data_IF_133983831945
#
_entry.id   IF_133983831945
#
_cell.length_a   1.000
_cell.length_b   1.000
_cell.length_c   1.000
_cell.angle_alpha   90.00
_cell.angle_beta   90.00
_cell.angle_gamma   90.00
#
_symmetry.space_group_name_H-M   'P 1'
#
loop_
_entity.id
_entity.type
_entity.pdbx_description
1 polymer ?
#
# COMPACT_ATOMS: atom_id res chain seq x y z
N UNK A 1 35.42 27.23 -42.19
CA UNK A 1 34.95 26.49 -40.89
C UNK A 1 33.42 26.47 -41.19
N UNK A 2 32.56 25.80 -41.67
CA UNK A 2 31.55 25.34 -41.28
C UNK A 2 31.14 25.07 -40.15
N UNK A 3 30.92 26.05 -38.91
CA UNK A 3 30.34 25.97 -37.84
C UNK A 3 28.93 25.21 -38.01
N UNK A 4 28.96 24.07 -37.86
CA UNK A 4 28.00 22.63 -37.45
C UNK A 4 27.17 23.76 -36.69
N UNK A 5 25.68 24.12 -37.43
CA UNK A 5 24.60 24.75 -36.08
C UNK A 5 24.24 23.80 -35.35
N UNK A 6 24.73 23.80 -34.08
CA UNK A 6 24.27 22.61 -33.22
C UNK A 6 23.39 22.82 -32.75
N UNK A 7 21.78 22.25 -32.33
CA UNK A 7 20.87 23.05 -32.12
C UNK A 7 20.74 22.19 -30.14
N UNK A 8 20.97 23.27 -29.14
CA UNK A 8 21.31 23.15 -27.94
C UNK A 8 20.28 22.79 -26.78
N UNK A 9 18.61 22.96 -27.96
CA UNK A 9 17.58 22.18 -27.41
C UNK A 9 17.37 20.81 -27.77
N UNK A 10 17.33 20.33 -28.97
CA UNK A 10 17.60 18.88 -28.92
C UNK A 10 18.60 18.42 -28.24
N UNK A 11 19.87 18.51 -27.95
CA UNK A 11 21.04 18.08 -27.43
C UNK A 11 20.35 17.78 -25.87
N UNK A 12 19.92 18.70 -25.21
CA UNK A 12 19.32 18.77 -23.42
C UNK A 12 18.25 17.92 -23.66
N UNK A 13 16.79 17.94 -24.69
CA UNK A 13 16.37 16.93 -24.72
C UNK A 13 17.01 15.39 -24.59
N UNK A 14 17.87 15.00 -25.50
CA UNK A 14 18.81 13.84 -25.70
C UNK A 14 19.04 13.55 -24.74
N UNK A 15 19.86 14.06 -23.91
CA UNK A 15 20.74 14.35 -22.43
C UNK A 15 19.36 13.82 -21.41
N UNK A 16 18.44 14.73 -21.29
CA UNK A 16 17.08 13.93 -20.39
C UNK A 16 16.79 12.64 -20.32
N UNK A 17 16.64 12.67 -21.96
CA UNK A 17 15.82 10.97 -22.46
C UNK A 17 16.98 9.56 -21.84
N UNK A 18 18.21 9.73 -22.28
CA UNK A 18 19.28 9.06 -22.03
C UNK A 18 19.45 8.69 -20.43
N UNK A 19 19.33 9.68 -19.58
CA UNK A 19 19.93 9.47 -18.57
C UNK A 19 18.20 9.18 -18.05
N UNK A 20 17.01 8.95 -18.12
CA UNK A 20 16.28 9.03 -17.29
C UNK A 20 16.08 7.28 -17.87
N UNK A 21 15.93 7.16 -19.05
CA UNK A 21 16.12 5.76 -19.48
C UNK A 21 17.26 4.93 -19.05
N UNK A 22 18.35 5.42 -18.87
CA UNK A 22 19.77 4.67 -18.48
C UNK A 22 19.27 4.39 -16.84
N UNK A 23 18.82 5.61 -16.00
CA UNK A 23 18.71 5.05 -14.79
C UNK A 23 17.47 4.21 -14.40
N UNK A 24 16.36 4.40 -15.37
CA UNK A 24 15.54 3.01 -15.38
C UNK A 24 15.95 1.75 -15.29
N UNK A 25 16.79 1.41 -16.26
CA UNK A 25 17.46 0.11 -17.16
C UNK A 25 18.38 -0.57 -15.65
N UNK A 26 19.42 0.61 -15.02
CA UNK A 26 19.90 0.42 -14.06
C UNK A 26 19.37 0.01 -12.75
N UNK A 27 18.15 0.63 -12.52
CA UNK A 27 17.46 0.39 -11.56
C UNK A 27 16.70 -1.04 -11.54
N UNK A 28 16.25 -1.17 -12.69
CA UNK A 28 15.95 -2.91 -13.26
C UNK A 28 16.87 -3.59 -12.85
N UNK A 29 18.00 -3.59 -13.63
CA UNK A 29 18.65 -4.61 -13.34
C UNK A 29 19.44 -4.45 -12.01
N UNK A 30 19.82 -3.51 -11.56
CA UNK A 30 19.98 -3.38 -10.37
C UNK A 30 18.82 -4.05 -9.43
N UNK A 31 17.94 -4.23 -9.30
CA UNK A 31 16.85 -4.92 -8.51
C UNK A 31 16.17 -4.00 -7.70
N UNK A 32 16.66 -2.31 -7.55
CA UNK A 32 16.65 -1.19 -6.86
C UNK A 32 14.95 -1.07 -7.06
N UNK A 33 14.63 -1.07 -8.04
CA UNK A 33 13.25 -0.65 -8.64
C UNK A 33 12.08 -1.23 -7.42
N UNK A 34 12.94 -2.70 -6.86
CA UNK A 34 11.47 -3.56 -5.94
C UNK A 34 11.23 -2.54 -4.54
N UNK A 35 12.44 -1.49 -4.36
CA UNK A 35 12.23 -0.44 -3.23
C UNK A 35 10.87 0.71 -3.52
N UNK A 36 10.59 0.58 -4.75
CA UNK A 36 9.60 1.80 -5.49
C UNK A 36 8.19 0.92 -5.65
N UNK A 37 8.63 -0.45 -6.34
CA UNK A 37 7.64 -0.95 -7.22
C UNK A 37 7.39 -2.21 -7.31
N UNK A 38 6.16 -3.16 -7.21
CA UNK A 38 6.33 -3.98 -6.93
C UNK A 38 6.73 -5.46 -8.39
N UNK A 39 7.18 -6.66 -8.39
CA UNK A 39 7.84 -7.42 -9.09
C UNK A 39 6.90 -7.39 -10.98
N UNK A 40 5.78 -7.75 -10.17
CA UNK A 40 4.61 -6.98 -11.41
C UNK A 40 5.18 -6.09 -12.38
N UNK A 41 5.10 -5.05 -12.37
CA UNK A 41 5.97 -4.10 -12.69
C UNK A 41 6.78 -3.89 -13.89
N UNK A 42 8.01 -4.64 -13.52
CA UNK A 42 9.12 -5.04 -14.33
C UNK A 42 9.10 -5.20 -15.39
N UNK A 43 8.45 -5.72 -16.24
CA UNK A 43 7.69 -5.84 -17.83
C UNK A 43 8.12 -4.56 -18.05
N UNK A 44 7.11 -3.63 -17.49
CA UNK A 44 6.96 -2.53 -18.03
C UNK A 44 7.74 -1.02 -17.94
N UNK A 45 9.06 -1.38 -16.39
CA UNK A 45 9.50 -0.61 -16.17
C UNK A 45 10.85 -0.70 -17.50
N UNK A 46 10.79 -1.78 -18.28
CA UNK A 46 12.07 -2.08 -19.41
C UNK A 46 11.26 -1.58 -20.88
N UNK A 47 9.80 -1.72 -21.21
CA UNK A 47 9.62 -1.27 -22.06
C UNK A 47 9.34 0.69 -22.37
N UNK A 48 9.27 1.19 -21.45
CA UNK A 48 8.93 2.31 -21.14
C UNK A 48 10.86 3.29 -21.13
N UNK A 49 11.46 2.48 -20.35
CA UNK A 49 13.22 3.06 -20.99
C UNK A 49 13.34 2.14 -22.49
N UNK A 50 13.24 1.20 -22.82
CA UNK A 50 13.61 1.11 -24.65
C UNK A 50 12.27 2.06 -25.32
N UNK A 51 11.69 2.35 -24.78
CA UNK A 51 10.93 3.71 -25.78
C UNK A 51 11.45 4.81 -25.29
N UNK A 52 11.77 5.37 -24.09
CA UNK A 52 13.05 6.35 -24.06
C UNK A 52 13.86 6.62 -24.87
N UNK A 53 14.64 5.43 -24.61
CA UNK A 53 15.48 5.01 -25.91
C UNK A 53 15.90 5.26 -27.12
N UNK A 54 14.56 4.55 -27.52
CA UNK A 54 14.07 4.94 -29.08
C UNK A 54 13.76 6.45 -29.37
N UNK A 55 12.90 7.21 -28.40
CA UNK A 55 12.69 8.80 -28.84
C UNK A 55 14.03 9.56 -28.69
N UNK A 56 15.18 8.53 -27.66
CA UNK A 56 16.86 9.39 -27.60
C UNK A 56 17.72 9.48 -28.71
N UNK A 57 17.43 8.09 -29.78
CA UNK A 57 18.20 7.75 -30.78
C UNK A 57 17.51 8.70 -31.90
N UNK A 58 16.16 8.48 -32.15
CA UNK A 58 15.51 9.52 -33.14
C UNK A 58 15.84 11.03 -33.20
N UNK A 59 15.76 11.32 -31.74
CA UNK A 59 15.93 12.62 -31.84
C UNK A 59 17.58 12.82 -31.97
N UNK A 60 18.76 12.37 -31.97
CA UNK A 60 19.87 12.44 -31.90
C UNK A 60 20.03 12.61 -33.32
N UNK A 61 19.38 11.89 -34.46
CA UNK A 61 19.54 11.83 -35.59
C UNK A 61 18.75 13.66 -36.28
N UNK A 62 17.85 14.06 -35.23
CA UNK A 62 17.54 15.56 -35.53
C UNK A 62 18.26 16.43 -35.06
N UNK A 63 19.77 16.20 -34.17
CA UNK A 63 20.33 17.19 -33.61
C UNK A 63 21.13 18.24 -34.97
N UNK A 64 21.20 17.69 -35.78
CA UNK A 64 21.58 18.23 -37.13
C UNK A 64 21.10 19.33 -37.91
N UNK A 65 19.86 19.72 -37.33
CA UNK A 65 18.63 20.87 -37.71
C UNK A 65 18.64 22.15 -37.29
N UNK A 66 19.08 23.27 -37.89
CA UNK A 66 19.34 24.97 -37.29
C UNK A 66 18.38 24.80 -36.80
N UNK A 67 18.27 25.37 -35.56
CA UNK A 67 17.14 25.92 -35.11
C UNK A 67 17.65 27.19 -33.81
N UNK A 68 17.06 28.16 -33.85
CA UNK A 68 17.92 29.22 -33.09
C UNK A 68 17.07 29.96 -31.90
N UNK A 69 15.48 29.47 -31.63
CA UNK A 69 15.02 29.66 -30.39
C UNK A 69 14.60 28.51 -29.18
N UNK A 70 15.25 28.62 -27.86
CA UNK A 70 15.31 27.78 -27.08
C UNK A 70 13.85 27.68 -26.37
N UNK A 71 12.74 26.73 -26.68
CA UNK A 71 12.22 26.55 -25.58
C UNK A 71 11.97 25.18 -24.95
N UNK A 72 12.48 25.28 -23.91
CA UNK A 72 13.00 24.32 -23.04
C UNK A 72 11.88 23.74 -21.53
N UNK A 73 10.82 24.13 -21.83
CA UNK A 73 10.04 23.78 -20.66
C UNK A 73 9.47 22.50 -20.58
N UNK A 74 9.68 21.44 -21.24
CA UNK A 74 9.08 20.35 -21.59
C UNK A 74 10.05 19.23 -20.88
N UNK A 75 11.71 19.51 -20.59
CA UNK A 75 12.78 19.06 -20.21
C UNK A 75 12.68 19.01 -18.69
N UNK A 76 12.15 20.59 -18.31
CA UNK A 76 12.22 20.52 -16.74
C UNK A 76 10.55 19.57 -16.24
N UNK A 77 10.03 18.93 -16.94
CA UNK A 77 9.21 17.72 -16.51
C UNK A 77 9.22 16.64 -16.42
N UNK A 78 10.77 16.45 -17.33
CA UNK A 78 11.58 14.61 -16.70
C UNK A 78 12.49 14.70 -15.97
N UNK A 79 12.73 16.27 -15.77
CA UNK A 79 13.86 16.43 -14.64
C UNK A 79 13.86 16.07 -13.37
N UNK A 80 11.96 16.33 -12.83
CA UNK A 80 11.63 16.12 -11.42
C UNK A 80 11.32 14.51 -11.17
N UNK A 81 11.07 13.70 -12.15
CA UNK A 81 10.85 12.46 -11.76
C UNK A 81 12.52 11.73 -12.02
N UNK A 82 13.74 12.07 -12.28
CA UNK A 82 14.84 12.16 -12.42
C UNK A 82 15.38 12.40 -11.34
N UNK A 83 15.27 13.53 -10.56
CA UNK A 83 15.62 14.03 -9.01
C UNK A 83 15.48 13.55 -8.38
N UNK A 84 13.73 12.81 -8.25
CA UNK A 84 12.96 12.03 -7.45
C UNK A 84 13.54 10.79 -7.07
N UNK A 85 14.09 9.97 -8.36
CA UNK A 85 14.65 8.63 -8.61
C UNK A 85 16.07 8.59 -8.04
N UNK A 86 16.98 9.88 -7.69
CA UNK A 86 18.30 10.32 -7.35
C UNK A 86 18.64 10.40 -6.20
N UNK A 87 16.85 10.57 -5.47
CA UNK A 87 16.99 10.97 -3.94
C UNK A 87 17.24 9.73 -3.38
N UNK A 88 17.91 9.53 -1.82
CA UNK A 88 17.92 8.46 -1.36
C UNK A 88 16.61 8.75 -0.65
N UNK A 89 16.05 7.55 -0.79
CA UNK A 89 14.57 6.95 -0.05
C UNK A 89 15.18 6.10 1.09
N UNK A 90 15.25 7.12 2.32
CA UNK A 90 14.92 5.39 3.47
C UNK A 90 13.80 5.25 3.60
N UNK A 91 13.86 3.85 3.70
CA UNK A 91 12.98 3.30 4.43
C UNK A 91 11.69 4.09 5.24
N UNK A 92 10.47 3.52 4.84
CA UNK A 92 9.37 4.34 5.45
C UNK A 92 9.67 4.18 6.83
N UNK A 93 9.23 4.41 8.10
CA UNK A 93 9.05 4.18 9.35
C UNK A 93 7.51 3.85 10.12
N UNK A 94 7.18 3.05 10.49
CA UNK A 94 5.83 2.59 11.03
C UNK A 94 5.34 3.76 11.72
N UNK A 95 5.94 5.21 12.33
CA UNK A 95 5.38 6.31 12.77
C UNK A 95 4.74 7.22 11.72
N UNK A 96 5.30 6.50 10.37
CA UNK A 96 4.83 7.51 9.30
C UNK A 96 3.24 6.78 8.43
N UNK A 97 3.55 5.62 8.92
CA UNK A 97 2.22 4.64 8.81
C UNK A 97 1.07 4.70 9.69
N UNK A 98 1.06 5.37 10.48
CA UNK A 98 0.17 5.64 11.52
C UNK A 98 -1.72 5.57 10.98
N UNK A 99 -2.39 4.84 11.14
CA UNK A 99 -3.74 4.54 10.61
C UNK A 99 -3.83 3.90 9.41
N UNK A 100 -3.16 3.28 9.12
CA UNK A 100 -3.44 2.59 8.01
C UNK A 100 -2.80 0.65 8.78
N UNK A 101 -3.64 -0.19 8.58
CA UNK A 101 -3.25 -1.32 9.14
C UNK A 101 -3.96 -2.42 7.88
N UNK A 102 -3.21 -3.35 7.12
CA UNK A 102 -3.71 -4.33 5.95
C UNK A 102 -3.93 -5.71 7.07
N UNK A 103 -5.01 -6.36 7.30
CA UNK A 103 -5.40 -7.24 7.74
C UNK A 103 -5.09 -8.50 6.19
N UNK A 104 -5.07 -10.07 6.12
CA UNK A 104 -4.41 -10.80 5.44
C UNK A 104 -5.96 -10.76 4.56
N UNK A 105 -7.29 -10.26 4.37
CA UNK A 105 -7.97 -10.07 3.60
C UNK A 105 -8.07 -9.13 2.25
N UNK A 106 -6.86 -8.55 2.48
CA UNK A 106 -5.90 -7.91 1.06
C UNK A 106 -4.93 -8.85 0.30
N UNK A 107 -4.17 -9.91 0.83
CA UNK A 107 -3.62 -10.89 0.28
C UNK A 107 -4.53 -12.09 -0.68
N UNK A 108 -6.11 -12.08 -0.26
CA UNK A 108 -6.50 -13.06 -0.62
C UNK A 108 -7.52 -12.60 -1.78
N UNK A 109 -7.68 -13.02 -2.68
CA UNK A 109 -8.21 -12.59 -4.70
C UNK A 109 -10.06 -13.17 -4.34
N UNK A 110 -10.54 -13.11 -3.20
CA UNK A 110 -11.66 -13.10 -2.77
C UNK A 110 -12.69 -11.86 -3.38
N UNK A 111 -12.96 -11.78 -4.27
CA UNK A 111 -13.69 -10.81 -5.27
C UNK A 111 -14.79 -10.81 -4.11
N UNK A 112 -15.09 -10.10 -3.42
CA UNK A 112 -16.71 -9.94 -2.70
C UNK A 112 -16.54 -8.89 -0.94
N UNK A 113 -14.91 -9.31 0.03
CA UNK A 113 -15.18 -8.28 0.78
C UNK A 113 -14.14 -7.14 0.35
N UNK A 114 -14.86 -6.70 0.62
CA UNK A 114 -14.32 -4.81 1.02
C UNK A 114 -12.40 -4.62 1.97
N UNK A 115 -11.78 -4.74 1.06
CA UNK A 115 -10.49 -4.41 1.83
C UNK A 115 -10.89 -2.76 2.31
N UNK A 116 -11.52 -2.54 3.26
CA UNK A 116 -11.70 -1.21 3.63
C UNK A 116 -10.27 -0.50 4.24
N UNK A 117 -9.08 0.07 3.94
CA UNK A 117 -8.46 1.23 4.17
C UNK A 117 -9.32 2.10 5.16
N UNK A 118 -9.05 2.07 5.83
CA UNK A 118 -9.96 2.89 6.82
C UNK A 118 -10.05 5.05 6.09
N UNK A 119 -10.89 5.19 5.82
CA UNK A 119 -10.46 6.47 5.41
C UNK A 119 -9.63 7.54 6.13
N UNK A 120 -8.61 8.30 5.46
CA UNK A 120 -7.87 9.11 6.15
C UNK A 120 -8.61 10.38 6.35
N UNK A 121 -8.97 11.02 7.23
CA UNK A 121 -9.60 12.24 7.15
C UNK A 121 -8.09 13.39 7.94
N UNK A 122 -7.22 13.55 6.69
CA UNK A 122 -6.33 14.41 6.94
C UNK A 122 -5.76 15.23 6.04
N UNK A 123 -6.05 16.38 5.88
CA UNK A 123 -5.60 17.77 5.19
C UNK A 123 -3.91 17.51 5.17
N UNK A 124 -3.59 17.86 4.10
CA UNK A 124 -2.38 17.88 4.10
C UNK A 124 -1.74 19.14 4.46
N UNK A 125 -1.41 19.41 5.89
CA UNK A 125 -0.61 20.66 6.56
C UNK A 125 0.64 20.90 6.23
N UNK A 126 1.32 21.41 5.30
CA UNK A 126 2.84 21.85 4.53
C UNK A 126 2.85 22.80 3.73
N UNK A 127 3.01 24.11 5.33
CA UNK A 127 3.13 25.63 4.66
C UNK A 127 4.59 25.66 4.80
N UNK A 128 5.18 26.33 3.31
CA UNK A 128 6.32 27.05 2.88
C UNK A 128 6.00 27.75 1.64
N UNK A 129 6.10 28.50 1.27
CA UNK A 129 6.45 30.41 1.56
C UNK A 129 5.67 31.20 0.32
N UNK A 130 5.72 32.29 1.16
CA UNK A 130 6.00 33.24 0.06
C UNK A 130 5.02 34.31 -0.36
N UNK A 131 4.18 35.25 -0.33
CA UNK A 131 3.88 36.86 -0.48
C UNK A 131 3.24 36.88 -1.90
N UNK A 132 2.33 37.08 -1.62
CA UNK A 132 1.46 38.96 -2.44
C UNK A 132 0.08 38.80 -2.12
N UNK A 133 0.01 40.00 -1.26
CA UNK A 133 -0.91 41.37 -0.74
C UNK A 133 -2.39 40.94 -2.17
N UNK A 134 -3.16 41.04 -1.23
CA UNK A 134 -4.46 41.79 -1.19
C UNK A 134 -5.66 41.28 -0.21
N UNK A 135 -6.11 42.48 0.39
CA UNK A 135 -7.66 43.16 0.65
C UNK A 135 -8.43 42.52 1.66
N UNK A 136 -8.58 43.17 2.29
CA UNK A 136 -9.25 43.10 3.89
C UNK A 136 -10.97 44.06 3.19
N UNK A 137 -11.97 43.93 4.43
CA UNK A 137 -12.57 42.18 5.04
C UNK A 137 -13.73 42.29 5.28
N UNK A 138 -14.32 41.33 6.03
CA UNK A 138 -15.84 41.21 6.46
C UNK A 138 -15.24 41.11 7.89
N UNK A 139 -15.78 42.05 8.71
CA UNK A 139 -16.08 42.11 10.18
C UNK A 139 -16.96 40.80 10.08
N UNK A 140 -17.43 39.48 11.19
CA UNK A 140 -18.51 39.90 11.68
C UNK A 140 -18.36 39.88 13.90
N UNK A 141 -19.44 40.82 14.65
CA UNK A 141 -19.42 39.64 15.29
C UNK A 141 -20.94 39.28 15.95
N UNK A 142 -20.97 38.00 16.26
CA UNK A 142 -21.57 37.88 17.99
C UNK A 142 -23.09 37.89 17.86
N UNK A 143 -23.22 36.12 18.54
CA UNK A 143 -24.65 36.20 19.05
C UNK A 143 -25.37 35.29 19.68
N UNK A 144 -24.75 34.50 20.47
CA UNK A 144 -25.71 33.33 21.34
C UNK A 144 -27.23 32.56 20.69
N UNK A 145 -26.92 31.67 21.12
CA UNK A 145 -28.06 30.29 21.21
C UNK A 145 -29.92 30.85 21.92
N UNK A 146 -30.53 30.56 21.52
CA UNK A 146 -31.42 29.05 21.36
C UNK A 146 -32.64 29.49 21.41
N UNK A 147 -33.66 28.44 20.58
CA UNK A 147 -35.04 28.29 21.07
C UNK A 147 -35.62 27.48 19.38
N UNK A 148 -36.34 25.90 20.15
CA UNK A 148 -37.35 25.61 19.27
C UNK A 148 -38.56 26.33 19.91
N UNK A 149 -39.58 25.66 19.30
CA UNK A 149 -40.23 24.40 18.37
C UNK A 149 -41.14 25.20 17.65
N UNK A 150 -41.70 24.07 16.29
CA UNK A 150 -43.22 23.93 15.88
C UNK A 150 -43.17 24.38 14.80
N UNK A 151 -44.07 23.47 13.77
CA UNK A 151 -44.75 23.26 12.60
C UNK A 151 -45.27 24.40 11.71
N UNK A 152 -44.73 23.85 10.21
CA UNK A 152 -46.18 23.21 9.44
C UNK A 152 -45.56 23.33 8.01
N UNK A 153 -46.50 21.98 7.64
CA UNK A 153 -46.97 22.10 6.17
C UNK A 153 -45.98 21.25 5.12
N UNK A 154 -46.52 19.88 4.82
CA UNK A 154 -46.16 18.97 4.22
C UNK A 154 -46.52 19.43 3.02
N UNK A 155 -45.83 18.91 1.76
CA UNK A 155 -46.44 18.83 0.50
C UNK A 155 -45.85 17.70 -0.42
N UNK A 156 -46.49 16.42 -0.45
CA UNK A 156 -46.42 14.90 -0.50
C UNK A 156 -46.17 15.00 -2.17
N UNK A 157 -45.65 13.79 -2.95
CA UNK A 157 -45.72 13.02 -4.39
C UNK A 157 -44.01 12.64 -4.67
N UNK A 158 -43.94 12.13 -5.69
CA UNK A 158 -44.84 10.64 -6.31
C UNK A 158 -43.39 9.54 -6.27
N UNK A 159 -43.52 8.29 -5.83
CA UNK A 159 -43.04 6.91 -6.48
C UNK A 159 -43.62 6.40 -7.37
N UNK A 160 -42.63 6.68 -8.92
CA UNK A 160 -42.87 5.55 -9.83
C UNK A 160 -42.44 4.48 -9.73
N UNK A 161 -42.94 3.39 -10.03
CA UNK A 161 -42.23 1.73 -10.24
C UNK A 161 -42.68 2.08 -11.62
N UNK A 162 -41.98 1.12 -12.23
CA UNK A 162 -41.88 0.40 -13.50
C UNK A 162 -41.31 -0.97 -13.35
N UNK A 163 -41.70 -2.15 -13.18
CA UNK A 163 -41.21 -3.39 -12.91
C UNK A 163 -40.77 -4.20 -14.71
N UNK A 164 -39.84 -4.69 -14.38
CA UNK A 164 -39.43 -5.59 -15.72
C UNK A 164 -39.39 -7.01 -15.12
N UNK A 165 -39.79 -7.91 -16.08
CA UNK A 165 -39.49 -9.32 -15.18
C UNK A 165 -38.46 -10.28 -15.46
N UNK A 166 -37.86 -11.01 -14.34
CA UNK A 166 -37.79 -12.40 -14.64
C UNK A 166 -36.49 -12.79 -15.58
N UNK A 167 -35.47 -12.76 -15.10
CA UNK A 167 -34.32 -14.21 -15.68
C UNK A 167 -33.75 -14.59 -14.23
N UNK A 168 -33.97 -15.84 -13.81
CA UNK A 168 -33.24 -16.18 -12.65
C UNK A 168 -31.96 -16.81 -13.42
N UNK A 169 -30.73 -16.36 -13.48
CA UNK A 169 -29.25 -17.28 -13.28
C UNK A 169 -29.34 -18.23 -12.31
N UNK A 170 -29.23 -19.56 -12.47
CA UNK A 170 -28.23 -20.26 -11.43
C UNK A 170 -27.40 -20.33 -10.97
N UNK A 171 -26.95 -20.18 -9.80
CA UNK A 171 -26.52 -20.21 -8.52
C UNK A 171 -25.47 -21.61 -8.67
N UNK A 172 -24.50 -21.52 -9.59
CA UNK A 172 -23.90 -22.37 -9.42
C UNK A 172 -22.41 -22.19 -8.67
N UNK A 173 -22.50 -22.81 -7.40
CA UNK A 173 -21.29 -22.95 -6.44
C UNK A 173 -20.93 -24.08 -6.99
N UNK A 174 -19.98 -24.17 -8.01
CA UNK A 174 -18.81 -25.03 -8.83
C UNK A 174 -18.09 -25.14 -7.35
N UNK A 175 -18.09 -25.83 -6.29
CA UNK A 175 -17.22 -26.24 -4.88
C UNK A 175 -16.38 -26.72 -5.77
N UNK A 176 -14.82 -26.11 -5.36
CA UNK A 176 -13.35 -26.28 -5.79
C UNK A 176 -13.52 -27.31 -4.35
N UNK A 177 -12.87 -28.86 -5.19
CA UNK A 177 -12.71 -29.64 -3.80
C UNK A 177 -12.09 -29.04 -2.90
N UNK A 178 -12.13 -28.89 -1.73
CA UNK A 178 -10.94 -28.49 -0.75
C UNK A 178 -9.64 -29.52 -0.41
N UNK A 179 -9.26 -30.33 -1.57
CA UNK A 179 -8.01 -31.38 -0.60
C UNK A 179 -6.92 -30.87 -1.72
N UNK A 180 -6.97 -29.55 -2.89
CA UNK A 180 -5.85 -29.72 -3.32
C UNK A 180 -5.01 -28.82 -3.31
N UNK A 181 -5.36 -27.97 -2.10
CA UNK A 181 -4.37 -26.82 -1.46
C UNK A 181 -3.61 -27.21 0.07
N UNK A 182 -3.84 -28.33 0.48
CA UNK A 182 -3.43 -28.90 1.57
C UNK A 182 -2.47 -29.61 2.64
N UNK A 183 -1.76 -29.71 1.19
CA UNK A 183 -0.75 -31.03 1.67
C UNK A 183 1.04 -30.41 1.72
N UNK A 184 1.45 -29.42 1.14
CA UNK A 184 2.62 -28.84 0.95
C UNK A 184 2.82 -27.80 1.32
N UNK A 185 1.72 -27.25 2.18
CA UNK A 185 2.36 -25.64 2.53
C UNK A 185 3.75 -25.67 3.32
N UNK A 186 4.37 -24.66 2.91
CA UNK A 186 5.99 -24.82 3.75
C UNK A 186 5.59 -24.35 4.85
N UNK A 187 6.37 -24.90 5.83
CA UNK A 187 6.72 -24.82 7.23
C UNK A 187 5.44 -25.30 7.94
N UNK A 188 4.38 -26.13 7.27
CA UNK A 188 3.37 -26.38 8.30
C UNK A 188 3.78 -27.92 8.79
N UNK A 189 3.48 -28.24 9.92
CA UNK A 189 3.61 -29.40 10.31
C UNK A 189 2.26 -29.49 11.47
N UNK A 190 1.55 -30.84 10.36
CA UNK A 190 0.56 -30.31 10.49
C UNK A 190 0.00 -31.67 12.01
N UNK A 191 0.75 -32.27 12.24
CA UNK A 191 1.23 -33.88 13.07
C UNK A 191 1.41 -32.97 14.33
N UNK A 192 1.91 -31.81 14.40
CA UNK A 192 2.34 -31.20 15.71
C UNK A 192 1.46 -29.65 15.58
N UNK A 193 0.73 -29.52 15.05
CA UNK A 193 -0.24 -28.28 14.83
C UNK A 193 0.39 -27.13 14.92
N UNK A 194 1.64 -27.14 14.03
CA UNK A 194 2.56 -26.09 14.53
C UNK A 194 3.04 -25.12 12.66
N UNK A 195 3.15 -24.09 13.14
CA UNK A 195 3.13 -23.21 11.58
C UNK A 195 4.52 -22.93 11.60
N UNK A 196 5.45 -22.85 11.33
CA UNK A 196 7.04 -22.07 11.28
C UNK A 196 6.91 -21.14 9.88
N UNK A 197 6.62 -19.71 9.86
CA UNK A 197 6.29 -18.42 9.19
C UNK A 197 7.64 -18.64 8.39
N UNK A 198 8.56 -18.69 7.24
CA UNK A 198 9.36 -18.70 6.66
C UNK A 198 9.66 -17.20 6.37
N UNK A 199 10.49 -15.86 5.87
CA UNK A 199 10.29 -15.03 5.63
C UNK A 199 9.72 -14.79 3.90
N UNK A 200 9.81 -15.42 3.20
CA UNK A 200 9.84 -15.54 2.01
C UNK A 200 8.15 -16.00 2.21
N UNK A 201 7.41 -16.76 2.92
CA UNK A 201 6.61 -17.41 2.89
C UNK A 201 5.51 -16.41 3.79
N UNK A 202 5.89 -15.14 4.29
CA UNK A 202 4.89 -14.52 5.07
C UNK A 202 3.60 -14.05 4.62
N UNK A 203 3.46 -13.21 2.86
CA UNK A 203 2.53 -13.46 2.33
C UNK A 203 1.12 -14.39 2.10
N UNK A 204 1.99 -15.89 2.10
CA UNK A 204 1.22 -16.71 1.76
C UNK A 204 0.48 -17.46 3.15
N UNK A 205 1.35 -17.17 3.58
CA UNK A 205 0.64 -17.46 5.35
C UNK A 205 -0.59 -16.53 6.12
N UNK A 206 -0.47 -15.47 5.57
CA UNK A 206 -0.98 -14.49 5.93
C UNK A 206 -2.28 -14.34 4.92
N UNK A 207 -2.48 -15.08 3.87
CA UNK A 207 -3.61 -15.05 3.11
C UNK A 207 -4.32 -16.42 3.65
N UNK A 208 -3.41 -17.30 3.37
CA UNK A 208 -3.87 -18.76 4.52
C UNK A 208 -4.55 -18.82 5.19
N UNK A 209 -4.01 -18.26 6.12
CA UNK A 209 -4.38 -18.06 7.39
C UNK A 209 -6.12 -17.41 7.55
N UNK A 210 -5.99 -16.24 6.67
CA UNK A 210 -7.45 -15.76 6.66
C UNK A 210 -8.37 -16.35 6.17
N UNK A 211 -7.82 -16.68 5.08
CA UNK A 211 -9.39 -17.95 4.41
C UNK A 211 -9.30 -18.95 4.63
N UNK A 212 -8.74 -19.50 5.60
CA UNK A 212 -9.37 -20.79 6.49
C UNK A 212 -8.93 -21.10 7.73
N UNK A 213 -9.33 -19.43 8.29
CA UNK A 213 -8.83 -19.73 10.16
C UNK A 213 -9.40 -20.52 10.93
N UNK A 214 -10.48 -20.99 10.62
CA UNK A 214 -10.82 -22.21 10.97
C UNK A 214 -10.35 -23.50 11.14
N UNK A 215 -9.12 -23.86 9.83
CA UNK A 215 -8.60 -25.25 9.41
C UNK A 215 -6.84 -25.39 10.66
N UNK A 216 -6.89 -23.58 11.03
CA UNK A 216 -5.96 -23.52 11.55
C UNK A 216 -5.85 -22.58 13.27
N UNK A 217 -6.97 -23.16 13.90
CA UNK A 217 -7.57 -22.55 15.13
C UNK A 217 -6.78 -23.51 16.39
N UNK A 218 -6.18 -23.27 17.09
CA UNK A 218 -5.50 -23.34 18.22
C UNK A 218 -4.09 -24.04 17.67
N UNK A 219 -3.69 -23.81 16.35
CA UNK A 219 -1.95 -24.34 15.66
C UNK A 219 -1.00 -23.24 16.56
N UNK A 220 -0.12 -23.76 16.66
CA UNK A 220 1.57 -22.57 17.40
C UNK A 220 1.80 -22.07 16.06
N UNK A 221 1.70 -21.03 15.82
CA UNK A 221 2.54 -20.15 15.10
C UNK A 221 3.46 -19.24 15.22
N UNK A 222 4.24 -19.50 14.18
CA UNK A 222 5.90 -18.78 14.88
C UNK A 222 6.10 -17.54 12.94
N UNK A 223 6.09 -16.47 13.58
CA UNK A 223 6.18 -15.48 12.48
C UNK A 223 7.09 -14.01 13.07
N UNK A 224 7.80 -13.39 12.54
CA UNK A 224 8.63 -12.80 12.34
C UNK A 224 7.88 -11.27 11.28
N UNK A 225 8.61 -10.10 12.39
CA UNK A 225 7.86 -9.05 12.09
C UNK A 225 8.11 -7.95 12.87
N UNK A 226 8.42 -6.18 12.69
CA UNK A 226 8.10 -4.96 13.27
C UNK A 226 7.13 -5.03 14.24
N UNK A 227 7.48 -5.03 15.67
CA UNK A 227 6.47 -4.27 16.05
C UNK A 227 5.68 -3.06 16.09
N UNK A 228 4.53 -3.78 15.39
CA UNK A 228 3.75 -2.52 15.20
C UNK A 228 2.61 -2.16 15.92
N UNK A 229 2.44 -1.24 16.65
CA UNK A 229 1.44 -0.17 17.61
C UNK A 229 1.40 1.34 16.86
N UNK A 230 -0.16 0.94 17.31
CA UNK A 230 -1.15 2.38 17.38
C UNK A 230 -1.99 2.43 18.20
N UNK A 231 -1.97 3.42 18.88
CA UNK A 231 -2.91 3.71 20.32
C UNK A 231 -4.49 4.11 19.98
N UNK A 232 -4.69 4.41 18.38
CA UNK A 232 -5.83 4.70 17.67
C UNK A 232 -6.76 4.08 16.81
N UNK A 233 -6.03 2.10 16.70
CA UNK A 233 -6.30 1.44 16.34
C UNK A 233 -6.05 -0.13 16.87
N UNK A 234 -5.68 -0.09 18.36
CA UNK A 234 -4.78 -0.79 18.99
C UNK A 234 -4.78 -0.71 20.34
N UNK A 235 -5.40 -1.99 21.32
CA UNK A 235 -6.00 -2.04 22.63
C UNK A 235 -3.80 -1.93 22.80
N UNK A 236 -3.77 -1.29 24.34
CA UNK A 236 -2.45 -1.16 25.05
C UNK A 236 -2.00 -2.83 25.05
N UNK A 237 -2.37 -4.16 25.00
CA UNK A 237 -2.50 -5.02 25.37
C UNK A 237 -2.21 -6.03 24.19
N UNK A 238 -2.14 -5.46 22.73
CA UNK A 238 -2.42 -5.88 21.40
C UNK A 238 -1.27 -5.01 20.49
N UNK A 239 -0.56 -5.48 19.66
CA UNK A 239 0.64 -5.46 18.84
C UNK A 239 0.45 -6.40 17.49
N UNK A 240 1.23 -5.60 16.29
CA UNK A 240 1.18 -6.77 14.82
C UNK A 240 2.76 -7.03 15.06
N UNK A 241 3.45 -8.11 14.75
CA UNK A 241 4.34 -8.36 14.26
C UNK A 241 4.04 -7.86 12.51
N UNK A 242 4.36 -6.92 12.58
CA UNK A 242 4.18 -6.45 10.93
C UNK A 242 5.30 -6.98 9.71
N UNK A 243 4.82 -6.55 8.38
CA UNK A 243 5.77 -6.69 7.55
C UNK A 243 5.06 -5.22 6.67
N UNK A 244 5.76 -5.02 5.46
CA UNK A 244 5.64 -3.81 5.06
C UNK A 244 5.01 -4.24 3.67
N UNK A 245 4.25 -3.87 3.41
CA UNK A 245 3.08 -4.81 2.00
C UNK A 245 3.25 -3.63 1.07
N UNK A 246 3.71 -3.91 -0.47
CA UNK A 246 3.11 -3.18 -1.23
C UNK A 246 2.25 -4.04 -2.42
N UNK A 247 0.98 -3.38 -2.84
CA UNK A 247 0.23 -3.92 -4.32
C UNK A 247 0.59 -3.41 -5.48
N UNK A 248 1.54 -1.85 -5.85
CA UNK A 248 1.44 -1.32 -6.91
C UNK A 248 2.64 -0.46 -6.34
N UNK A 249 3.07 0.35 -5.50
CA UNK A 249 4.23 1.33 -5.62
C UNK A 249 4.61 1.31 -4.16
N UNK A 250 5.75 2.39 -3.81
CA UNK A 250 5.91 2.85 -2.25
C UNK A 250 5.17 3.35 -1.90
N UNK A 251 4.08 4.14 -2.51
CA UNK A 251 3.15 5.16 -1.74
C UNK A 251 1.42 4.19 -1.26
N UNK A 252 1.41 2.95 -1.44
CA UNK A 252 0.58 2.11 -0.92
C UNK A 252 1.05 1.20 0.35
N UNK A 253 2.33 1.63 0.73
CA UNK A 253 2.64 0.83 1.90
C UNK A 253 2.17 0.52 3.38
N UNK A 254 1.67 -0.61 3.49
CA UNK A 254 0.76 -0.87 4.53
C UNK A 254 1.72 -1.94 5.48
N UNK A 255 1.43 -1.33 6.72
CA UNK A 255 1.76 -2.78 7.52
C UNK A 255 0.89 -3.67 7.58
N UNK A 256 1.24 -5.16 7.55
CA UNK A 256 0.56 -6.53 7.58
C UNK A 256 0.60 -7.31 8.82
N UNK A 257 0.22 -7.60 9.10
CA UNK A 257 0.58 -9.13 9.97
C UNK A 257 -1.13 -9.77 10.74
N UNK A 258 -0.45 -10.63 11.93
CA UNK A 258 -2.10 -10.95 13.01
C UNK A 258 -1.48 -10.50 13.68
N UNK A 259 -2.88 -9.44 14.46
CA UNK A 259 -3.42 -9.05 15.76
C UNK A 259 -2.64 -10.49 16.61
N UNK A 260 -1.43 -9.74 17.77
CA UNK A 260 -0.80 -10.34 18.48
C UNK A 260 -1.72 -9.81 19.76
N UNK A 261 -2.15 -10.44 20.81
CA UNK A 261 -2.65 -10.72 22.40
C UNK A 261 -1.49 -10.79 23.07
N UNK A 262 -1.02 -9.64 23.90
CA UNK A 262 -0.21 -9.98 25.06
C UNK A 262 0.40 -9.28 26.31
N UNK A 263 0.02 -10.00 27.31
CA UNK A 263 0.00 -8.89 28.56
C UNK A 263 1.35 -7.75 29.08
N UNK A 264 2.25 -8.02 28.15
CA UNK A 264 3.32 -7.41 28.36
C UNK A 264 3.97 -6.24 26.88
N UNK A 265 2.80 -6.66 26.22
CA UNK A 265 2.50 -5.42 24.85
C UNK A 265 3.47 -4.34 25.08
N UNK A 266 2.94 -3.28 26.37
CA UNK A 266 3.52 -2.12 26.77
C UNK A 266 5.00 -2.18 26.84
N UNK A 267 6.12 -3.17 26.98
CA UNK A 267 7.15 -3.58 27.21
C UNK A 267 7.69 -3.25 25.71
N UNK A 268 7.46 -3.69 24.90
CA UNK A 268 7.53 -4.06 23.28
C UNK A 268 8.13 -2.69 22.75
N UNK A 269 8.95 -2.18 22.12
CA UNK A 269 9.72 -1.05 21.36
C UNK A 269 9.27 -1.31 20.33
N UNK A 270 8.12 -0.26 19.89
CA UNK A 270 8.16 0.02 18.10
C UNK A 270 8.71 0.01 17.25
N UNK A 271 8.60 -0.07 16.39
CA UNK A 271 10.02 -0.96 15.10
C UNK A 271 10.89 -2.00 15.39
N UNK A 272 10.93 -2.09 16.22
CA UNK A 272 11.63 -3.25 17.20
C UNK A 272 11.20 -4.75 16.43
N UNK A 273 12.79 -5.37 15.56
CA UNK A 273 12.42 -6.63 14.90
C UNK A 273 12.25 -8.06 15.95
N UNK A 274 11.30 -8.38 16.13
CA UNK A 274 10.87 -10.01 17.11
C UNK A 274 10.40 -10.75 16.30
N UNK A 275 10.47 -12.33 16.63
CA UNK A 275 9.98 -13.63 16.36
C UNK A 275 9.06 -13.52 17.41
N UNK A 276 7.41 -14.00 17.05
CA UNK A 276 6.34 -14.46 18.10
C UNK A 276 6.04 -15.60 17.79
N UNK A 277 5.71 -16.04 19.04
CA UNK A 277 5.39 -17.44 19.11
C UNK A 277 4.11 -17.52 19.59
N UNK A 278 3.27 -18.33 19.08
CA UNK A 278 2.26 -18.37 20.17
C UNK A 278 0.53 -18.93 20.01
N UNK A 279 -0.38 -19.29 19.89
CA UNK A 279 -1.45 -19.94 19.76
C UNK A 279 -2.26 -18.77 19.04
N UNK A 280 -2.64 -19.83 17.66
CA UNK A 280 -3.67 -19.01 17.15
C UNK A 280 -5.22 -19.08 17.43
N UNK A 281 -5.84 -18.14 17.36
CA UNK A 281 -7.24 -18.17 18.15
C UNK A 281 -8.31 -17.60 16.84
N UNK A 282 -9.58 -17.66 16.74
CA UNK A 282 -10.46 -16.43 16.38
C UNK A 282 -11.07 -15.39 16.86
N UNK A 283 -10.49 -14.82 17.13
CA UNK A 283 -10.86 -13.20 17.77
C UNK A 283 -12.74 -12.65 16.92
N UNK A 284 -12.94 -11.99 17.73
CA UNK A 284 -14.21 -10.82 17.05
C UNK A 284 -13.36 -9.36 16.70
N UNK A 285 -13.74 -8.64 15.90
CA UNK A 285 -13.38 -7.40 15.99
C UNK A 285 -14.94 -6.46 15.41
N UNK A 286 -15.96 -5.32 16.11
CA UNK A 286 -16.62 -4.67 15.68
C UNK A 286 -16.21 -3.67 14.89
N UNK A 287 -17.07 -3.50 13.47
CA UNK A 287 -16.79 -2.62 12.67
C UNK A 287 -18.30 -1.89 12.00
N UNK A 288 -18.05 -0.82 12.38
CA UNK A 288 -19.94 -0.25 11.62
C UNK A 288 -21.10 -0.97 12.47
N UNK A 289 -20.48 -1.41 13.57
CA UNK A 289 -22.09 -2.23 14.26
C UNK A 289 -21.83 -3.69 13.81
N UNK A 290 -21.08 -4.07 12.86
CA UNK A 290 -20.66 -5.59 12.96
C UNK A 290 -20.09 -6.57 13.13
N UNK A 291 -20.10 -7.47 13.72
CA UNK A 291 -18.71 -8.57 14.07
C UNK A 291 -18.48 -9.08 12.99
N UNK A 292 -17.36 -8.86 13.16
CA UNK A 292 -16.03 -9.57 12.00
C UNK A 292 -15.17 -10.82 12.54
N UNK A 293 -14.87 -11.96 12.20
CA UNK A 293 -14.00 -13.27 12.67
C UNK A 293 -12.59 -13.06 12.33
N UNK A 294 -11.70 -12.35 12.96
CA UNK A 294 -10.32 -12.40 13.02
C UNK A 294 -9.74 -13.58 13.02
N UNK A 295 -8.29 -13.93 12.77
CA UNK A 295 -7.57 -15.02 13.02
C UNK A 295 -6.40 -13.87 14.06
N UNK A 296 -6.46 -14.27 15.22
CA UNK A 296 -5.67 -13.61 16.37
C UNK A 296 -4.26 -14.23 16.52
N UNK A 297 -3.42 -13.85 17.39
CA UNK A 297 -2.01 -15.02 18.30
C UNK A 297 -2.19 -14.60 19.79
N UNK A 298 -2.37 -15.37 20.64
CA UNK A 298 -2.40 -15.30 22.23
C UNK A 298 -0.56 -15.67 22.26
N UNK A 299 0.00 -14.70 22.26
CA UNK A 299 1.75 -14.88 22.46
C UNK A 299 2.07 -15.67 23.66
N UNK A 300 2.78 -16.51 23.29
CA UNK A 300 3.96 -17.32 24.65
C UNK A 300 5.09 -17.33 24.66
N UNK A 301 5.60 -16.54 23.38
CA UNK A 301 7.18 -16.08 23.62
C UNK A 301 7.41 -15.08 22.63
N UNK A 302 8.41 -14.61 22.95
CA UNK A 302 8.75 -13.55 22.21
C UNK A 302 10.36 -13.69 22.20
N UNK A 303 10.70 -13.81 20.93
CA UNK A 303 12.54 -13.44 20.46
C UNK A 303 12.81 -12.07 19.92
N UNK A 304 14.22 -11.76 20.25
CA UNK A 304 14.67 -10.41 19.33
C UNK A 304 15.06 -10.93 18.08
N UNK A 305 14.83 -10.15 16.94
CA UNK A 305 15.02 -10.64 15.32
C UNK A 305 15.56 -10.02 14.71
N UNK A 306 16.30 -10.01 13.74
CA UNK A 306 17.60 -9.26 13.12
C UNK A 306 16.54 -8.63 11.97
N UNK A 307 16.24 -7.33 11.59
CA UNK A 307 15.92 -7.15 10.68
C UNK A 307 16.14 -7.36 9.16
N UNK A 308 14.26 -8.22 8.78
CA UNK A 308 14.33 -8.81 7.43
C UNK A 308 13.98 -7.69 6.19
N UNK A 309 14.55 -8.36 5.53
CA UNK A 309 14.98 -6.67 4.59
C UNK A 309 13.43 -6.88 3.20
N UNK A 310 13.19 -6.16 2.50
CA UNK A 310 12.04 -5.75 1.52
C UNK A 310 11.05 -6.17 1.82
N UNK A 311 10.06 -6.21 0.67
CA UNK A 311 8.59 -6.10 1.13
C UNK A 311 7.54 -7.34 0.38
N UNK A 312 6.30 -7.41 1.61
CA UNK A 312 5.39 -8.88 1.31
C UNK A 312 4.52 -8.11 -0.02
N UNK A 313 4.34 -8.74 -1.06
CA UNK A 313 3.61 -8.88 -2.11
C UNK A 313 2.06 -9.56 -2.22
N UNK A 314 0.89 -8.96 -2.14
CA UNK A 314 0.06 -9.93 -2.60
C UNK A 314 -0.17 -10.41 -3.54
N UNK A 315 -0.92 -11.55 -3.60
CA UNK A 315 -1.45 -12.65 -4.78
C UNK A 315 -2.28 -12.22 -5.39
#
# INVERSE_FOLDING_TARGET
MQAKAFNPQVFLEFLCYCLFGGLMLHLVNSRKYLSYVTPRMEPYLYFTAIVMLIWACVGLFRLFRPQHIVRSTHCFVLAVPILLLLLPHSPLSSSELSGSYTGGNTFSNRAGQSSKVLPQNQAPSGNLSLGATAVIPAEDPAGSSPDAPSSIGGIDMPSEDTGSAGAAIPDTQAGVPDEVYSADLPGLDAENRKITVSNDDFGVWLSEIYINMERYEGYTVVMTGFVFKDPNILNDDEFVPARLTMSCCVADLAPAGLLCKYDKASELKKDSWITVEGTLFIGQYEFDGQKYDDPQINVTKITPAEAVEGYVYPY
#
